data_IF_223958522498
#
_entry.id   IF_223958522498
#
_cell.length_a   1.000
_cell.length_b   1.000
_cell.length_c   1.000
_cell.angle_alpha   90.00
_cell.angle_beta   90.00
_cell.angle_gamma   90.00
#
_symmetry.space_group_name_H-M   'P 1'
#
loop_
_entity.id
_entity.type
_entity.pdbx_description
1 polymer ?
#
# COMPACT_ATOMS: atom_id res chain seq x y z
N UNK A 1 16.71 -16.85 -2.22
CA UNK A 1 15.51 -17.41 -2.07
C UNK A 1 14.45 -16.35 -2.55
N UNK A 2 13.46 -16.79 -3.44
CA UNK A 2 13.14 -15.96 -4.64
C UNK A 2 12.77 -14.32 -4.26
N UNK A 3 13.82 -13.29 -5.20
CA UNK A 3 13.84 -11.74 -5.39
C UNK A 3 12.10 -11.97 -5.82
N UNK A 4 11.40 -12.44 -6.65
CA UNK A 4 10.50 -12.85 -7.38
C UNK A 4 9.23 -13.03 -7.03
N UNK A 5 9.40 -13.25 -5.53
CA UNK A 5 8.26 -13.06 -4.51
C UNK A 5 8.24 -12.23 -3.56
N UNK A 6 9.26 -11.52 -3.44
CA UNK A 6 9.44 -10.59 -2.49
C UNK A 6 8.46 -9.36 -3.76
N UNK A 7 9.12 -9.23 -4.91
CA UNK A 7 8.13 -8.01 -5.90
C UNK A 7 7.13 -8.69 -6.26
N UNK A 8 5.92 -9.80 -6.67
CA UNK A 8 4.74 -10.34 -6.54
C UNK A 8 4.49 -9.49 -5.03
N UNK A 9 4.61 -9.83 -3.93
CA UNK A 9 4.04 -9.70 -2.93
C UNK A 9 3.69 -8.08 -2.51
N UNK A 10 5.30 -7.08 -2.94
CA UNK A 10 5.19 -5.72 -3.19
C UNK A 10 4.56 -4.77 -3.94
N UNK A 11 3.88 -5.82 -5.31
CA UNK A 11 2.69 -5.28 -6.55
C UNK A 11 2.01 -5.24 -5.42
N UNK A 12 1.57 -6.84 -5.57
CA UNK A 12 0.14 -7.25 -4.67
C UNK A 12 -0.44 -6.16 -3.48
N UNK A 13 0.63 -5.27 -2.64
CA UNK A 13 0.33 -4.34 -1.71
C UNK A 13 0.03 -2.89 -2.62
N UNK A 14 1.15 -2.68 -3.29
CA UNK A 14 1.08 -1.52 -4.18
C UNK A 14 -0.76 -1.12 -4.58
N UNK A 15 -0.98 -2.58 -5.26
CA UNK A 15 -2.14 -2.65 -5.70
C UNK A 15 -3.37 -2.41 -4.69
N UNK A 16 -3.53 -2.95 -3.58
CA UNK A 16 -4.11 -2.56 -2.58
C UNK A 16 -4.47 -1.21 -2.05
N UNK A 17 -2.96 -0.78 -1.95
CA UNK A 17 -2.93 0.69 -1.82
C UNK A 17 -3.70 1.67 -2.62
N UNK A 18 -3.48 1.33 -3.58
CA UNK A 18 -3.94 2.42 -4.89
C UNK A 18 -5.52 2.16 -4.70
N UNK A 19 -5.87 1.08 -4.44
CA UNK A 19 -7.49 0.93 -4.78
C UNK A 19 -8.28 1.35 -3.56
N UNK A 20 -7.60 1.36 -2.45
CA UNK A 20 -8.04 1.84 -1.11
C UNK A 20 -7.79 3.35 -1.05
N UNK A 21 -7.06 3.78 -2.15
CA UNK A 21 -7.03 5.49 -2.25
C UNK A 21 -8.41 5.76 -2.98
N UNK A 22 -8.70 4.58 -4.32
CA UNK A 22 -9.75 5.37 -4.88
C UNK A 22 -11.08 4.44 -4.93
N UNK A 23 -11.22 4.56 -3.00
CA UNK A 23 -12.38 4.05 -2.62
C UNK A 23 -13.29 5.16 -2.88
N UNK A 24 -15.21 4.63 -2.69
CA UNK A 24 -16.08 5.85 -2.92
C UNK A 24 -16.24 6.73 -1.79
N UNK A 25 -16.08 7.70 -2.35
CA UNK A 25 -16.37 8.95 -1.65
C UNK A 25 -17.21 8.48 -0.54
N UNK A 26 -16.98 9.18 0.77
CA UNK A 26 -17.77 8.99 1.94
C UNK A 26 -17.40 7.50 3.22
N UNK A 27 -16.88 6.63 2.19
CA UNK A 27 -16.10 5.15 2.76
C UNK A 27 -14.99 5.86 3.52
N UNK A 28 -15.07 5.12 4.50
CA UNK A 28 -13.66 5.14 5.49
C UNK A 28 -12.49 4.48 4.74
N UNK A 29 -11.08 4.42 5.07
CA UNK A 29 -10.23 3.13 4.51
C UNK A 29 -10.32 1.91 5.34
N UNK A 30 -10.71 2.45 6.68
CA UNK A 30 -10.89 1.15 7.80
C UNK A 30 -12.17 -0.04 7.21
N UNK A 31 -13.47 0.94 6.81
CA UNK A 31 -14.63 0.23 5.93
C UNK A 31 -14.33 -0.72 4.51
N UNK A 32 -13.77 0.10 4.41
CA UNK A 32 -13.25 -0.40 2.99
C UNK A 32 -11.97 -1.80 3.15
N UNK A 33 -11.13 -1.46 4.17
CA UNK A 33 -9.98 -2.50 3.90
C UNK A 33 -11.23 -3.72 4.67
N UNK A 34 -11.97 -3.59 5.67
CA UNK A 34 -12.71 -4.57 6.74
C UNK A 34 -14.01 -5.05 5.21
N UNK A 35 -14.35 -4.72 4.33
CA UNK A 35 -15.04 -5.06 2.97
C UNK A 35 -14.51 -6.29 2.49
N UNK A 36 -12.68 -5.60 2.34
CA UNK A 36 -11.87 -6.27 1.44
C UNK A 36 -11.22 -7.48 1.97
N UNK A 37 -11.71 -7.65 3.16
CA UNK A 37 -10.83 -8.85 3.90
C UNK A 37 -9.57 -8.36 4.61
N UNK A 38 -8.93 -7.07 4.49
CA UNK A 38 -7.49 -6.48 4.80
C UNK A 38 -7.34 -6.37 6.03
N UNK A 39 -6.27 -6.81 6.63
CA UNK A 39 -5.98 -6.93 7.65
C UNK A 39 -5.10 -5.43 8.12
N UNK A 40 -6.05 -4.22 8.30
CA UNK A 40 -5.50 -3.05 8.59
C UNK A 40 -3.64 -2.40 9.35
N UNK A 41 -3.76 -3.31 9.98
CA UNK A 41 -2.23 -3.23 10.82
C UNK A 41 -0.86 -3.49 9.43
N UNK A 42 -1.51 -4.52 8.29
CA UNK A 42 -0.90 -5.14 7.49
C UNK A 42 -0.61 -3.83 6.34
N UNK A 43 -2.13 -2.86 6.16
CA UNK A 43 -2.02 -1.88 5.34
C UNK A 43 -1.48 -0.61 5.43
N UNK A 44 -1.41 -0.17 6.29
CA UNK A 44 -1.10 0.71 7.36
C UNK A 44 0.71 0.83 7.71
N UNK A 45 1.20 -0.75 7.52
CA UNK A 45 2.69 -1.12 7.47
C UNK A 45 2.92 -0.62 6.16
N UNK A 46 2.56 -1.72 4.71
CA UNK A 46 2.98 -1.12 3.77
C UNK A 46 2.67 0.22 3.23
N UNK A 47 1.55 1.05 3.47
CA UNK A 47 1.61 2.29 3.00
C UNK A 47 2.45 3.20 3.78
N UNK A 48 2.97 3.15 4.92
CA UNK A 48 3.86 3.33 5.37
C UNK A 48 5.42 3.58 4.66
N UNK A 49 5.18 2.40 4.14
CA UNK A 49 6.69 2.12 3.74
C UNK A 49 6.74 2.56 2.02
N UNK A 50 5.40 2.52 1.74
CA UNK A 50 5.96 3.19 0.14
C UNK A 50 5.77 4.73 0.50
N UNK A 51 5.51 5.46 0.90
CA UNK A 51 5.38 6.93 1.38
C UNK A 51 6.76 7.24 1.84
N UNK A 52 7.76 6.31 2.43
CA UNK A 52 9.36 6.54 2.71
C UNK A 52 9.59 6.27 1.33
N UNK A 53 9.60 5.15 0.80
CA UNK A 53 10.27 5.12 -0.71
C UNK A 53 10.50 6.23 -1.59
N UNK A 54 9.00 6.42 -1.61
CA UNK A 54 9.34 8.02 -2.68
C UNK A 54 9.26 8.64 -2.20
N UNK A 55 9.36 9.15 -0.64
CA UNK A 55 10.08 10.65 0.15
C UNK A 55 11.33 10.61 -0.72
N UNK A 56 11.96 9.13 -0.27
CA UNK A 56 13.33 9.32 -0.29
C UNK A 56 13.99 9.39 -2.36
N UNK A 57 13.27 8.92 -2.79
CA UNK A 57 13.09 8.82 -4.06
C UNK A 57 12.92 10.19 -4.70
N UNK A 58 12.06 11.21 -3.99
CA UNK A 58 12.13 12.80 -3.96
C UNK A 58 13.28 13.42 -4.09
N UNK A 59 13.86 13.30 -2.73
CA UNK A 59 14.80 13.87 -1.97
C UNK A 59 16.22 13.47 -2.34
N UNK A 60 16.47 12.38 -4.29
CA UNK A 60 17.77 12.45 -4.62
C UNK A 60 18.00 13.39 -5.14
N UNK A 61 18.39 14.22 -4.79
CA UNK A 61 19.14 15.39 -5.99
C UNK A 61 19.74 14.61 -7.40
N UNK A 62 19.37 15.22 -8.65
CA UNK A 62 19.60 14.92 -9.61
C UNK A 62 21.06 15.74 -9.78
#
# INVERSE_FOLDING_TARGET
>A
MDQSTHDVRRANWLDIVNQCQGRPVGMSAKQWLEENGIKEKAYYYWLRKFRREAYNQTQLPT
#
